data_IF_641766506649
#
_entry.id   IF_641766506649
#
_cell.length_a   1.000
_cell.length_b   1.000
_cell.length_c   1.000
_cell.angle_alpha   90.00
_cell.angle_beta   90.00
_cell.angle_gamma   90.00
#
_symmetry.space_group_name_H-M   'P 1'
#
loop_
_entity.id
_entity.type
_entity.pdbx_description
1 polymer ?
#
# COMPACT_ATOMS: atom_id res chain seq x y z
N UNK A 1 -10.15 -2.64 14.02
CA UNK A 1 -10.36 -1.42 14.26
C UNK A 1 -9.12 -0.22 13.76
N UNK A 2 -8.33 -0.62 12.83
CA UNK A 2 -7.29 -0.40 12.52
C UNK A 2 -7.01 0.79 11.55
N UNK A 3 -7.52 1.75 10.42
CA UNK A 3 -7.17 1.93 9.23
C UNK A 3 -6.70 3.49 9.08
N UNK A 4 -7.15 4.45 9.65
CA UNK A 4 -7.24 5.82 9.63
C UNK A 4 -5.99 6.47 10.32
N UNK A 5 -5.98 5.87 12.07
CA UNK A 5 -4.86 6.12 12.51
C UNK A 5 -3.78 5.44 11.84
N UNK A 6 -3.24 4.68 11.65
CA UNK A 6 -1.98 4.09 11.33
C UNK A 6 -1.62 4.41 9.67
N UNK A 7 -2.52 4.97 8.55
CA UNK A 7 -2.26 5.81 8.03
C UNK A 7 -1.54 7.02 8.17
N UNK A 8 -1.94 7.87 8.96
CA UNK A 8 -1.97 8.88 10.07
C UNK A 8 -0.56 8.55 10.51
N UNK A 9 -0.45 8.16 11.20
CA UNK A 9 0.97 7.46 11.89
C UNK A 9 2.21 7.42 10.92
N UNK A 10 1.85 6.43 10.00
CA UNK A 10 2.87 6.58 8.74
C UNK A 10 3.13 7.54 7.92
N UNK A 11 2.54 8.69 7.31
CA UNK A 11 2.43 9.79 6.83
C UNK A 11 3.66 10.23 7.59
N UNK A 12 3.13 10.65 8.88
CA UNK A 12 4.14 11.26 10.35
C UNK A 12 5.33 10.40 10.30
N UNK A 13 6.04 9.57 10.12
CA UNK A 13 6.73 8.61 10.40
C UNK A 13 7.63 8.61 9.00
N UNK A 14 6.99 8.78 8.08
CA UNK A 14 7.59 8.90 6.69
C UNK A 14 8.29 9.99 6.71
N UNK A 15 7.40 11.67 6.69
CA UNK A 15 8.11 12.43 6.58
C UNK A 15 8.76 13.21 7.61
N UNK A 16 8.82 12.86 8.87
CA UNK A 16 10.33 12.48 9.52
C UNK A 16 11.62 11.75 9.30
N UNK A 17 11.58 10.67 8.78
CA UNK A 17 12.30 10.07 7.99
C UNK A 17 12.79 10.59 6.75
N UNK A 18 12.22 11.06 6.26
CA UNK A 18 12.50 12.21 4.75
C UNK A 18 13.14 13.50 5.49
N UNK A 19 13.49 13.81 6.73
CA UNK A 19 13.25 15.46 7.13
C UNK A 19 12.23 16.71 6.49
N UNK A 20 11.26 16.19 5.97
CA UNK A 20 10.28 16.80 5.34
C UNK A 20 9.74 17.86 6.38
N UNK A 21 9.87 19.04 5.95
CA UNK A 21 8.70 20.48 7.02
C UNK A 21 7.66 19.73 6.43
N UNK A 22 6.12 20.53 7.51
CA UNK A 22 4.99 20.64 7.29
C UNK A 22 5.12 20.97 5.92
N UNK A 23 5.59 22.54 6.19
CA UNK A 23 5.77 23.65 5.09
C UNK A 23 6.04 23.59 3.64
N UNK A 24 6.95 22.12 3.20
CA UNK A 24 7.54 21.83 2.04
C UNK A 24 6.55 21.11 1.55
N UNK A 25 5.61 20.53 2.16
CA UNK A 25 4.49 19.65 1.73
C UNK A 25 3.27 20.29 1.73
N UNK A 26 2.82 21.71 2.46
CA UNK A 26 2.15 22.55 1.86
C UNK A 26 2.54 23.10 0.45
N UNK A 27 3.50 23.56 -0.08
CA UNK A 27 3.48 23.66 -0.99
C UNK A 27 3.55 22.67 -2.37
N UNK A 28 3.87 21.69 -2.04
CA UNK A 28 4.19 19.93 -3.17
C UNK A 28 2.65 19.88 -3.16
N UNK A 29 1.73 19.94 -1.80
CA UNK A 29 0.34 19.04 -2.07
C UNK A 29 -0.72 20.41 -2.38
N UNK A 30 -0.27 21.62 -2.23
CA UNK A 30 -1.36 22.80 -2.71
C UNK A 30 -2.45 22.56 -0.93
N UNK A 31 -2.10 22.50 0.11
CA UNK A 31 -2.60 21.84 1.19
C UNK A 31 -2.22 22.85 2.56
N UNK A 32 -3.43 23.33 2.84
CA UNK A 32 -3.46 23.94 3.99
C UNK A 32 -2.40 23.03 5.25
N UNK A 33 -1.42 23.92 6.22
CA UNK A 33 -0.89 22.99 7.07
C UNK A 33 -1.82 22.39 8.24
N UNK A 34 -2.81 22.76 8.66
CA UNK A 34 -4.12 22.36 8.98
C UNK A 34 -4.92 21.47 8.51
N UNK A 35 -4.39 21.10 7.38
CA UNK A 35 -5.60 19.89 6.78
C UNK A 35 -4.11 18.74 7.12
N UNK A 36 -2.96 19.07 6.53
CA UNK A 36 -2.08 18.21 6.95
C UNK A 36 -1.78 17.62 7.84
N UNK A 37 -1.67 18.03 9.28
CA UNK A 37 -1.62 17.75 10.95
C UNK A 37 -2.50 17.08 10.95
N UNK A 38 -4.21 16.80 10.26
CA UNK A 38 -5.35 16.48 10.68
C UNK A 38 -5.02 15.19 9.77
N UNK A 39 -4.28 14.86 8.82
CA UNK A 39 -4.05 13.61 8.04
C UNK A 39 -3.15 12.93 9.14
N UNK A 40 -1.90 13.33 9.29
CA UNK A 40 -0.85 12.91 10.11
C UNK A 40 -1.70 12.48 11.74
N UNK A 41 -2.64 12.94 12.29
CA UNK A 41 -3.27 12.63 13.29
C UNK A 41 -4.41 11.38 13.10
N UNK A 42 -4.45 10.68 11.59
CA UNK A 42 -5.60 9.97 11.36
C UNK A 42 -6.77 10.59 11.12
N UNK A 43 -7.05 12.19 11.01
CA UNK A 43 -8.56 12.60 10.69
C UNK A 43 -8.36 12.70 9.51
N UNK A 44 -8.62 11.63 8.56
CA UNK A 44 -8.48 11.18 7.00
C UNK A 44 -10.09 11.64 5.82
N UNK A 45 -10.59 12.63 6.77
CA UNK A 45 -11.95 11.86 6.32
C UNK A 45 -12.87 12.91 5.27
N UNK A 46 -11.85 13.53 4.21
CA UNK A 46 -11.65 14.20 3.29
C UNK A 46 -10.62 14.09 2.29
N UNK A 47 -9.42 13.03 2.49
CA UNK A 47 -8.83 12.96 1.50
C UNK A 47 -9.57 12.20 0.23
N UNK A 48 -9.24 12.60 -0.90
CA UNK A 48 -9.51 12.46 -2.23
C UNK A 48 -8.53 11.90 -3.08
N UNK A 49 -8.85 10.98 -3.88
CA UNK A 49 -7.59 10.38 -4.74
C UNK A 49 -6.67 11.24 -4.87
N UNK A 50 -7.19 12.39 -5.82
CA UNK A 50 -5.67 13.30 -6.38
C UNK A 50 -4.87 13.48 -4.88
N UNK A 51 -5.04 13.33 -3.68
CA UNK A 51 -4.50 13.55 -2.56
C UNK A 51 -3.61 12.69 -2.21
N UNK A 52 -4.07 11.69 -2.32
CA UNK A 52 -3.30 9.96 -1.98
C UNK A 52 -2.22 10.16 -3.16
N UNK A 53 -2.66 10.32 -4.23
CA UNK A 53 -1.61 10.08 -5.71
C UNK A 53 -0.65 10.85 -5.27
N UNK A 54 -0.84 12.61 -4.96
CA UNK A 54 0.48 13.45 -4.57
C UNK A 54 1.38 12.86 -3.04
N UNK A 55 0.63 12.30 -1.87
CA UNK A 55 1.26 11.90 -1.26
C UNK A 55 1.72 10.88 -1.48
N UNK A 56 1.67 9.79 -2.54
CA UNK A 56 2.50 8.86 -3.03
C UNK A 56 3.64 9.47 -3.55
N UNK A 57 2.96 10.36 -4.63
CA UNK A 57 4.47 10.46 -5.33
C UNK A 57 5.58 11.44 -4.46
N UNK A 58 5.17 11.81 -3.65
CA UNK A 58 5.90 13.08 -2.12
C UNK A 58 6.71 12.60 -1.46
N UNK A 59 5.87 10.81 -0.86
CA UNK A 59 6.57 9.79 0.38
C UNK A 59 7.04 9.00 -0.01
N UNK A 60 6.75 8.22 -1.38
CA UNK A 60 6.84 7.00 -1.33
C UNK A 60 6.85 7.08 -3.13
N UNK A 61 8.09 7.09 -3.39
CA UNK A 61 7.66 6.49 -5.02
C UNK A 61 7.44 5.09 -5.06
N UNK A 62 6.50 4.39 -5.35
CA UNK A 62 5.97 3.00 -5.46
C UNK A 62 4.87 2.78 -5.40
N UNK A 63 3.68 3.61 -5.49
CA UNK A 63 2.62 3.21 -4.41
C UNK A 63 2.13 2.73 -3.37
N UNK A 64 2.91 2.92 -2.46
CA UNK A 64 2.98 2.71 -0.58
C UNK A 64 1.92 3.03 -0.38
N UNK A 65 1.62 4.54 -0.47
CA UNK A 65 0.86 5.09 0.22
C UNK A 65 -0.45 4.85 -0.38
N UNK A 66 -0.10 5.07 -1.94
CA UNK A 66 -1.98 4.81 -2.10
C UNK A 66 -2.21 3.31 -2.02
N UNK A 67 -1.35 1.70 -1.92
CA UNK A 67 -1.42 0.65 -1.25
C UNK A 67 -2.54 0.57 -0.35
N UNK A 68 -1.49 1.32 1.03
CA UNK A 68 -1.94 1.43 1.90
C UNK A 68 -3.29 2.19 2.47
N UNK A 69 -4.10 3.45 1.48
CA UNK A 69 -5.11 3.70 1.28
C UNK A 69 -5.91 3.08 1.12
N UNK A 70 -6.25 2.30 -0.16
CA UNK A 70 -6.17 1.16 -0.79
C UNK A 70 -7.02 0.32 0.17
N UNK A 71 -5.98 -0.52 0.86
CA UNK A 71 -6.64 -1.90 1.30
C UNK A 71 -7.28 -1.09 2.84
N UNK A 72 -6.85 -0.19 3.73
CA UNK A 72 -7.97 0.25 4.48
C UNK A 72 -9.25 1.36 4.14
N UNK A 73 -9.55 1.44 2.92
CA UNK A 73 -10.97 1.86 2.29
C UNK A 73 -11.46 0.28 1.68
N UNK A 74 -11.12 -0.53 0.93
CA UNK A 74 -11.47 -1.48 0.69
C UNK A 74 -11.76 -3.00 2.27
N UNK A 75 -11.54 -2.60 3.23
CA UNK A 75 -11.39 -3.42 4.56
C UNK A 75 -12.84 -2.09 5.53
N UNK A 76 -12.67 -1.38 4.96
CA UNK A 76 -13.87 0.01 5.62
C UNK A 76 -15.32 -0.14 4.92
N UNK A 77 -15.34 -0.48 3.51
CA UNK A 77 -16.65 -0.74 2.75
C UNK A 77 -16.98 -2.35 2.25
N UNK A 78 -16.04 -2.94 2.68
CA UNK A 78 -16.27 -4.67 2.91
C UNK A 78 -15.84 -5.30 1.53
N UNK A 79 -14.96 -4.12 0.62
CA UNK A 79 -14.75 -4.38 -0.54
C UNK A 79 -13.56 -5.55 -0.75
N UNK A 80 -13.16 -6.33 -0.11
CA UNK A 80 -12.33 -7.39 0.92
C UNK A 80 -13.06 -8.35 1.59
N UNK A 81 -14.25 -8.76 1.68
CA UNK A 81 -14.82 -9.77 1.62
C UNK A 81 -13.50 -11.21 0.93
N UNK A 82 -12.45 -11.68 1.83
CA UNK A 82 -12.52 -13.10 1.41
C UNK A 82 -13.88 -14.00 0.98
N UNK A 83 -13.40 -13.86 -0.59
CA UNK A 83 -14.46 -14.48 -1.46
C UNK A 83 -15.41 -16.04 -0.29
N UNK A 84 -16.65 -15.80 -0.02
CA UNK A 84 -17.12 -17.54 0.54
C UNK A 84 -16.63 -18.03 -0.66
N UNK A 85 -15.53 -18.82 -0.56
CA UNK A 85 -14.65 -20.05 -1.33
C UNK A 85 -15.96 -20.89 -2.10
N UNK A 86 -17.26 -20.30 -1.95
CA UNK A 86 -18.14 -21.43 -2.32
C UNK A 86 -18.86 -21.17 -4.01
N UNK A 87 -18.25 -19.61 -4.27
CA UNK A 87 -18.85 -18.61 -5.24
C UNK A 87 -17.58 -18.60 -6.12
N UNK A 88 -16.62 -18.43 -5.90
CA UNK A 88 -15.57 -18.96 -7.05
C UNK A 88 -14.99 -19.72 -7.67
N UNK A 89 -14.82 -19.83 -9.06
CA UNK A 89 -14.21 -20.92 -9.81
C UNK A 89 -13.26 -21.52 -9.60
N UNK A 90 -12.44 -19.94 -8.29
CA UNK A 90 -10.78 -20.53 -8.03
C UNK A 90 -10.82 -20.62 -6.19
N UNK A 91 -10.49 -21.74 -6.40
CA UNK A 91 -9.58 -22.26 -5.36
C UNK A 91 -9.24 -21.35 -4.18
N UNK A 92 -9.19 -21.69 -2.95
CA UNK A 92 -8.57 -20.73 -2.10
C UNK A 92 -7.23 -20.47 -2.05
N UNK A 93 -6.33 -21.43 -2.54
CA UNK A 93 -5.01 -21.44 -3.41
C UNK A 93 -4.55 -20.53 -4.60
N UNK A 94 -5.42 -20.59 -5.36
CA UNK A 94 -5.50 -19.94 -6.74
C UNK A 94 -6.04 -18.40 -6.19
N UNK A 95 -6.81 -18.49 -5.73
CA UNK A 95 -6.81 -16.23 -5.21
C UNK A 95 -5.58 -16.33 -4.30
N UNK A 96 -5.24 -17.10 -3.68
CA UNK A 96 -3.28 -16.49 -2.71
C UNK A 96 -2.78 -16.44 -3.34
N UNK A 97 -2.64 -17.24 -4.49
CA UNK A 97 -1.91 -17.40 -5.39
C UNK A 97 -1.83 -16.06 -6.16
N UNK A 98 -3.05 -15.71 -6.90
CA UNK A 98 -3.22 -14.32 -7.70
C UNK A 98 -2.84 -13.40 -6.66
N UNK A 99 -3.04 -13.07 -5.68
CA UNK A 99 -2.60 -12.33 -4.72
C UNK A 99 -1.50 -11.74 -4.54
N UNK A 100 -0.26 -13.23 -4.86
CA UNK A 100 1.15 -13.07 -4.52
C UNK A 100 1.44 -12.96 -6.08
N UNK A 101 0.95 -13.25 -6.83
CA UNK A 101 1.59 -12.51 -8.31
C UNK A 101 1.36 -11.33 -8.31
N UNK A 102 0.14 -10.69 -7.99
CA UNK A 102 0.04 -9.25 -8.00
C UNK A 102 0.70 -8.20 -7.10
N UNK A 103 1.12 -9.18 -5.97
CA UNK A 103 2.37 -8.61 -5.28
C UNK A 103 3.51 -8.57 -5.73
N UNK A 104 3.91 -9.73 -6.16
CA UNK A 104 5.21 -9.98 -6.87
C UNK A 104 5.13 -9.23 -8.22
N UNK A 105 4.32 -8.80 -9.05
CA UNK A 105 4.49 -8.07 -10.52
C UNK A 105 4.40 -7.07 -10.06
N UNK A 106 3.83 -6.26 -9.07
CA UNK A 106 3.92 -4.74 -8.30
C UNK A 106 5.54 -4.54 -7.84
N UNK A 107 5.76 -5.77 -6.77
CA UNK A 107 7.42 -5.69 -6.95
C UNK A 107 8.48 -5.44 -7.98
N UNK A 108 8.03 -6.54 -8.68
CA UNK A 108 9.35 -6.08 -10.02
C UNK A 108 8.73 -4.96 -10.92
N UNK A 109 8.02 -4.55 -11.23
CA UNK A 109 7.74 -3.47 -11.46
C UNK A 109 8.01 -1.92 -10.55
N UNK A 110 8.41 -1.87 -9.65
CA UNK A 110 9.07 -1.12 -8.82
C UNK A 110 10.83 -1.44 -8.72
N UNK A 111 11.15 -2.75 -8.74
CA UNK A 111 12.47 -3.38 -9.00
C UNK A 111 13.86 -3.29 -9.96
N UNK A 112 12.69 -2.62 -10.98
CA UNK A 112 12.99 -2.60 -12.94
C UNK A 112 14.60 -2.50 -13.51
N UNK A 113 15.72 -2.62 -12.04
CA UNK A 113 16.75 -1.95 -12.55
C UNK A 113 17.71 -3.25 -11.39
N UNK A 114 17.30 -4.07 -11.04
CA UNK A 114 17.76 -5.23 -10.69
C UNK A 114 17.15 -6.49 -10.29
N UNK A 115 17.39 -7.38 -11.28
CA UNK A 115 16.54 -8.94 -11.67
C UNK A 115 17.56 -9.86 -10.96
N UNK A 116 18.74 -9.93 -9.94
CA UNK A 116 19.23 -10.59 -9.50
C UNK A 116 17.83 -11.36 -7.94
N UNK A 117 17.28 -10.18 -7.72
CA UNK A 117 16.48 -11.38 -6.61
C UNK A 117 14.81 -11.95 -7.14
N UNK A 118 14.87 -11.83 -8.62
CA UNK A 118 14.24 -13.07 -9.34
C UNK A 118 14.65 -14.70 -9.26
N UNK A 119 16.28 -14.74 -9.36
CA UNK A 119 17.15 -15.51 -9.39
C UNK A 119 17.17 -16.78 -7.57
N UNK A 120 16.99 -15.60 -7.21
CA UNK A 120 16.71 -16.15 -5.18
C UNK A 120 15.16 -16.32 -5.05
N UNK A 121 14.42 -16.00 -5.55
CA UNK A 121 12.75 -16.61 -5.71
C UNK A 121 12.80 -18.02 -6.60
N UNK A 122 13.25 -18.07 -7.24
CA UNK A 122 13.78 -19.32 -8.53
C UNK A 122 14.30 -20.46 -7.42
N UNK A 123 15.04 -20.52 -6.72
CA UNK A 123 16.16 -21.41 -5.36
C UNK A 123 15.59 -21.26 -4.36
N UNK A 124 14.22 -20.48 -3.97
CA UNK A 124 13.56 -20.02 -2.72
C UNK A 124 13.06 -21.90 -2.68
N UNK A 125 12.94 -22.43 -1.13
CA UNK A 125 12.52 -24.29 -1.11
C UNK A 125 10.74 -23.94 -0.73
N UNK A 126 10.03 -22.81 -0.57
CA UNK A 126 9.15 -22.80 -0.31
C UNK A 126 8.09 -23.06 -1.82
N UNK A 127 8.93 -23.65 -3.02
CA UNK A 127 8.49 -23.83 -4.26
C UNK A 127 8.72 -25.03 -4.38
N UNK A 128 8.85 -26.09 -3.61
CA UNK A 128 9.50 -26.97 -3.46
C UNK A 128 9.10 -28.08 -2.45
N UNK A 129 7.28 -28.24 -2.27
CA UNK A 129 7.05 -29.51 -1.51
C UNK A 129 5.36 -29.12 -0.97
N UNK A 130 3.98 -29.33 -1.55
CA UNK A 130 3.28 -30.22 -0.90
C UNK A 130 2.62 -30.98 -2.33
N UNK A 131 3.51 -31.90 -2.46
CA UNK A 131 2.85 -33.37 -2.68
C UNK A 131 2.64 -34.10 -2.06
N UNK A 132 1.59 -34.20 -1.13
CA UNK A 132 1.22 -35.02 -0.65
C UNK A 132 -0.28 -35.14 -0.43
#
# INVERSE_FOLDING_TARGET
MLPRRDAGAYLKARRRRLDLALAALQETLSRSDSALSRWERGAIGRLKLPDVLALDTTFARGGEVLGMFWRASAFHLGIGTPPDAADTPWTADELHLAEWLIRLYRWATFFKGDAEWLAVLRHAPYLAGSSG
#
